data_IF_195990253607
#
_entry.id   IF_195990253607
#
_cell.length_a   1.000
_cell.length_b   1.000
_cell.length_c   1.000
_cell.angle_alpha   90.00
_cell.angle_beta   90.00
_cell.angle_gamma   90.00
#
_symmetry.space_group_name_H-M   'P 1'
#
loop_
_entity.id
_entity.type
_entity.pdbx_description
1 polymer ?
#
# COMPACT_ATOMS: atom_id res chain seq x y z
N UNK A 1 52.57 -3.96 -41.55
CA UNK A 1 51.33 -4.14 -41.08
C UNK A 1 50.99 -4.13 -39.82
N UNK A 2 50.51 -3.10 -39.23
CA UNK A 2 50.44 -3.00 -37.74
C UNK A 2 48.85 -2.83 -37.33
N UNK A 3 48.40 -4.21 -36.75
CA UNK A 3 47.04 -4.59 -36.13
C UNK A 3 46.59 -3.83 -34.36
N UNK A 4 45.64 -2.74 -34.73
CA UNK A 4 44.88 -2.03 -34.02
C UNK A 4 43.88 -3.26 -33.74
N UNK A 5 43.80 -3.64 -32.22
CA UNK A 5 43.04 -3.83 -31.53
C UNK A 5 42.07 -3.26 -30.62
N UNK A 6 40.79 -3.46 -31.31
CA UNK A 6 39.80 -2.51 -30.62
C UNK A 6 39.61 -2.97 -29.74
N UNK A 7 40.11 -2.63 -28.15
CA UNK A 7 39.64 -3.00 -27.15
C UNK A 7 38.16 -2.53 -26.58
N UNK A 8 36.85 -3.87 -26.81
CA UNK A 8 35.56 -3.35 -26.14
C UNK A 8 35.49 -3.42 -24.74
N UNK A 9 36.07 -2.20 -24.07
CA UNK A 9 36.08 -1.54 -22.78
C UNK A 9 34.18 -2.17 -22.16
N UNK A 10 34.02 -3.22 -21.90
CA UNK A 10 32.52 -4.06 -20.87
C UNK A 10 32.45 -2.73 -20.03
N UNK A 11 31.82 -1.62 -19.92
CA UNK A 11 31.51 -0.57 -18.83
C UNK A 11 30.81 -1.60 -18.20
N UNK A 12 30.71 -2.57 -16.65
CA UNK A 12 29.84 -3.05 -15.88
C UNK A 12 28.78 -1.99 -16.02
N UNK A 13 26.90 -2.69 -16.56
CA UNK A 13 26.15 -1.99 -15.74
C UNK A 13 26.22 -2.46 -14.63
N UNK A 14 26.06 -1.77 -12.95
CA UNK A 14 25.86 -1.66 -11.82
C UNK A 14 24.34 -1.84 -11.66
N UNK A 15 23.88 -3.11 -12.28
CA UNK A 15 22.66 -3.63 -11.82
C UNK A 15 22.61 -3.76 -10.81
N UNK A 16 22.18 -2.67 -9.64
CA UNK A 16 21.53 -3.05 -8.55
C UNK A 16 20.91 -4.02 -8.13
N UNK A 17 21.80 -5.75 -7.55
CA UNK A 17 21.24 -6.78 -7.64
C UNK A 17 20.03 -6.85 -5.98
N UNK A 18 19.16 -7.00 -6.42
CA UNK A 18 18.10 -7.00 -5.33
C UNK A 18 18.31 -7.89 -4.55
N UNK A 19 17.80 -8.52 -3.51
CA UNK A 19 18.12 -9.41 -2.23
C UNK A 19 17.67 -11.00 -2.95
N UNK A 20 17.21 -10.65 -3.63
CA UNK A 20 15.80 -11.92 -4.33
C UNK A 20 15.66 -10.91 -5.67
N UNK A 21 15.95 -11.63 -6.95
CA UNK A 21 15.47 -11.63 -8.39
C UNK A 21 14.34 -11.04 -8.63
N UNK A 22 13.44 -10.76 -8.90
CA UNK A 22 12.36 -10.45 -9.58
C UNK A 22 12.14 -11.63 -10.70
N UNK A 23 10.98 -12.50 -10.62
CA UNK A 23 10.66 -13.62 -11.70
C UNK A 23 10.87 -13.05 -13.27
N UNK A 24 10.30 -11.43 -13.48
CA UNK A 24 10.12 -11.14 -14.47
C UNK A 24 10.57 -9.83 -14.22
N UNK A 25 11.03 -8.77 -15.55
CA UNK A 25 10.88 -7.24 -15.46
C UNK A 25 10.73 -6.31 -14.36
N UNK A 26 11.32 -5.97 -13.54
CA UNK A 26 11.16 -5.21 -11.99
C UNK A 26 12.07 -3.63 -12.49
N UNK A 27 10.94 -2.76 -12.16
CA UNK A 27 11.64 -1.25 -12.08
C UNK A 27 13.12 -1.05 -11.33
N UNK A 28 14.06 -0.64 -11.86
CA UNK A 28 15.18 -0.57 -11.26
C UNK A 28 14.81 0.62 -9.87
N UNK A 29 13.86 1.22 -9.77
CA UNK A 29 13.92 1.80 -8.55
C UNK A 29 13.31 1.01 -6.91
N UNK A 30 12.89 0.08 -8.04
CA UNK A 30 12.35 -1.06 -6.77
C UNK A 30 12.98 -0.78 -5.44
N UNK A 31 13.02 -1.40 -4.05
CA UNK A 31 13.75 -1.68 -3.48
C UNK A 31 14.65 -2.83 -3.18
N UNK A 32 15.82 -2.45 -2.81
CA UNK A 32 16.90 -3.57 -3.01
C UNK A 32 16.61 -4.64 -2.24
N UNK A 33 16.02 -4.35 -1.26
CA UNK A 33 16.17 -5.63 0.17
C UNK A 33 14.46 -6.43 0.03
N UNK A 34 13.90 -6.49 -1.44
CA UNK A 34 12.75 -7.22 -1.91
C UNK A 34 13.07 -8.60 -1.27
N UNK A 35 11.63 -9.03 -0.98
CA UNK A 35 12.33 -10.46 -0.33
C UNK A 35 10.87 -11.37 -1.32
N UNK A 36 9.90 -10.66 -1.21
CA UNK A 36 8.88 -11.14 -2.89
C UNK A 36 8.27 -10.41 -3.26
N UNK A 37 7.96 -11.35 -4.38
CA UNK A 37 7.33 -10.54 -5.34
C UNK A 37 6.11 -10.81 -6.52
N UNK A 38 5.21 -9.68 -6.81
CA UNK A 38 3.97 -10.43 -7.43
C UNK A 38 3.99 -9.59 -8.92
N UNK A 39 3.58 -10.93 -9.71
CA UNK A 39 3.57 -10.15 -11.30
C UNK A 39 2.37 -10.14 -11.63
N UNK A 40 1.97 -8.72 -12.08
CA UNK A 40 0.59 -8.28 -11.80
C UNK A 40 0.14 -8.98 -13.77
N UNK A 41 -1.15 -9.35 -13.14
CA UNK A 41 -2.02 -10.02 -13.80
C UNK A 41 -3.08 -8.94 -14.72
N UNK A 42 -3.39 -9.34 -15.88
CA UNK A 42 -4.11 -8.74 -16.52
C UNK A 42 -5.52 -7.35 -15.84
N UNK A 43 -5.92 -8.20 -14.93
CA UNK A 43 -7.37 -8.00 -14.09
C UNK A 43 -6.78 -6.52 -13.50
N UNK A 44 -5.38 -6.97 -12.58
CA UNK A 44 -4.34 -6.02 -11.58
C UNK A 44 -3.29 -4.82 -11.67
N UNK A 45 -3.93 -3.89 -13.10
CA UNK A 45 -3.09 -3.50 -13.81
C UNK A 45 -3.08 -1.80 -12.70
N UNK A 46 -3.88 -1.65 -12.06
CA UNK A 46 -3.74 -0.47 -10.70
C UNK A 46 -3.69 -0.92 -9.48
N UNK A 47 -2.72 0.01 -8.95
CA UNK A 47 -2.11 -0.36 -7.56
C UNK A 47 -3.33 -0.90 -6.68
N UNK A 48 -4.45 -0.04 -7.03
CA UNK A 48 -5.80 -0.36 -5.83
C UNK A 48 -6.17 -1.79 -6.13
N UNK A 49 -6.84 -2.39 -7.44
CA UNK A 49 -6.44 -3.60 -7.62
C UNK A 49 -6.03 -4.99 -7.67
N UNK A 50 -4.62 -4.25 -7.58
CA UNK A 50 -3.53 -5.33 -7.39
C UNK A 50 -3.23 -5.78 -5.66
N UNK A 51 -3.32 -4.59 -4.85
CA UNK A 51 -3.20 -4.55 -3.72
C UNK A 51 -4.08 -5.05 -2.95
N UNK A 52 -5.36 -4.99 -3.53
CA UNK A 52 -6.70 -5.37 -3.06
C UNK A 52 -6.22 -7.20 -3.62
N UNK A 53 -5.52 -7.92 -4.50
CA UNK A 53 -5.86 -9.19 -4.54
C UNK A 53 -5.40 -9.93 -3.50
N UNK A 54 -3.91 -8.94 -3.72
CA UNK A 54 -2.79 -9.47 -2.22
C UNK A 54 -2.84 -8.94 -1.28
N UNK A 55 -4.19 -8.44 -0.62
CA UNK A 55 -4.54 -7.79 0.44
C UNK A 55 -3.19 -7.28 1.30
N UNK A 56 -2.87 -6.32 0.40
CA UNK A 56 -1.54 -5.26 0.94
C UNK A 56 -1.78 -4.28 1.28
N UNK A 57 -0.79 -3.41 1.82
CA UNK A 57 -0.75 -1.90 1.72
C UNK A 57 -0.49 -1.21 0.61
N UNK A 58 -1.39 -0.29 0.37
CA UNK A 58 -1.07 0.45 -0.57
C UNK A 58 0.03 1.86 -0.83
N UNK A 59 0.27 1.92 0.76
CA UNK A 59 1.40 2.76 1.11
C UNK A 59 2.97 1.54 0.99
N UNK A 60 2.27 0.59 1.79
CA UNK A 60 3.96 -0.27 1.70
C UNK A 60 4.06 -0.34 0.20
N UNK A 61 2.98 -0.80 -0.73
CA UNK A 61 3.52 -1.10 -1.95
C UNK A 61 4.09 0.14 -2.60
N UNK A 62 3.89 1.08 -2.26
CA UNK A 62 4.60 2.96 -3.00
C UNK A 62 5.79 2.90 -2.52
N UNK A 63 5.89 2.33 -1.27
CA UNK A 63 7.14 3.11 -0.79
C UNK A 63 7.90 1.86 -1.11
N UNK A 64 7.46 0.85 -1.46
CA UNK A 64 8.69 -0.78 -2.17
C UNK A 64 8.83 -0.73 -3.96
N UNK A 65 7.89 -0.08 -4.23
CA UNK A 65 7.96 0.53 -5.78
C UNK A 65 7.69 2.33 -5.85
N UNK A 66 8.85 2.85 -5.49
CA UNK A 66 8.83 4.28 -6.26
C UNK A 66 8.00 4.75 -7.40
N UNK A 67 8.53 3.95 -8.32
CA UNK A 67 7.71 4.44 -9.91
C UNK A 67 6.13 4.88 -10.24
N UNK A 68 5.58 4.01 -8.94
CA UNK A 68 4.51 3.79 -8.78
C UNK A 68 3.63 5.28 -8.35
N UNK A 69 4.28 5.95 -7.23
CA UNK A 69 4.27 6.76 -6.69
C UNK A 69 2.71 7.66 -7.16
N UNK A 70 3.25 8.12 -8.46
CA UNK A 70 2.77 9.32 -9.04
C UNK A 70 1.57 8.60 -10.48
N UNK A 71 2.26 7.49 -11.02
CA UNK A 71 1.52 6.48 -11.93
C UNK A 71 1.30 5.27 -11.46
N UNK A 72 -0.10 5.18 -11.42
CA UNK A 72 -0.76 3.97 -10.81
C UNK A 72 -1.20 2.54 -11.74
N UNK A 73 -0.71 3.00 -13.31
CA UNK A 73 -0.49 1.74 -14.14
C UNK A 73 0.21 0.80 -14.56
N UNK A 74 0.17 -0.42 -13.44
CA UNK A 74 0.97 -1.33 -13.82
C UNK A 74 0.74 -1.78 -15.12
N UNK A 75 2.31 -2.39 -14.88
CA UNK A 75 2.79 -2.78 -15.89
C UNK A 75 2.51 -4.61 -16.45
N UNK A 76 1.44 -4.99 -16.94
CA UNK A 76 1.06 -6.25 -17.02
C UNK A 76 2.28 -6.89 -17.68
N UNK A 77 2.51 -8.11 -16.54
CA UNK A 77 3.37 -9.21 -16.61
C UNK A 77 4.78 -8.74 -15.99
N UNK A 78 4.90 -7.14 -15.49
CA UNK A 78 5.79 -7.28 -14.38
C UNK A 78 6.11 -7.23 -13.31
N UNK A 79 7.68 -7.72 -12.81
CA UNK A 79 7.32 -8.05 -10.84
C UNK A 79 7.29 -6.59 -10.60
N UNK A 80 6.60 -6.88 -9.38
CA UNK A 80 6.55 -5.41 -8.13
C UNK A 80 6.85 -5.95 -7.30
N UNK A 81 7.15 -5.66 -5.96
CA UNK A 81 7.76 -5.49 -4.39
C UNK A 81 6.33 -5.59 -3.52
N UNK A 82 6.10 -6.61 -2.80
CA UNK A 82 4.94 -6.52 -2.03
C UNK A 82 6.14 -7.39 -0.61
N UNK A 83 7.15 -7.37 -0.38
CA UNK A 83 7.67 -7.89 1.19
C UNK A 83 8.82 -7.36 0.85
N UNK A 84 9.50 -6.54 2.00
CA UNK A 84 10.68 -5.82 2.18
C UNK A 84 11.43 -6.96 3.22
N UNK A 85 12.29 -7.19 3.41
CA UNK A 85 13.59 -7.81 4.32
C UNK A 85 12.98 -7.61 5.86
N UNK A 86 12.82 -8.61 6.74
CA UNK A 86 12.57 -8.12 8.38
C UNK A 86 13.88 -7.65 8.58
N UNK A 87 15.12 -7.98 8.09
CA UNK A 87 16.43 -6.96 8.63
C UNK A 87 16.32 -5.84 8.66
N UNK A 88 15.45 -4.74 7.30
CA UNK A 88 15.42 -3.66 7.45
C UNK A 88 14.21 -3.07 8.08
N UNK A 89 14.85 -1.90 8.64
CA UNK A 89 13.64 -1.19 9.84
C UNK A 89 12.78 -0.20 8.68
N UNK A 90 11.66 -0.58 8.86
CA UNK A 90 10.33 -0.14 8.11
C UNK A 90 9.62 1.72 8.60
N UNK A 91 10.13 2.55 8.07
CA UNK A 91 9.62 3.89 8.14
C UNK A 91 8.48 3.93 9.03
N UNK A 92 7.51 3.97 10.52
CA UNK A 92 6.23 3.97 10.83
C UNK A 92 5.76 5.67 10.83
N UNK A 93 4.62 5.37 9.92
CA UNK A 93 3.70 6.79 9.70
C UNK A 93 3.45 7.33 11.32
N UNK A 94 3.65 9.03 11.05
CA UNK A 94 3.62 9.33 12.10
C UNK A 94 1.93 10.00 12.82
N UNK A 95 1.85 9.80 13.86
CA UNK A 95 0.06 10.17 14.09
C UNK A 95 -0.75 11.12 12.99
N UNK A 96 0.37 12.35 12.66
CA UNK A 96 -0.55 13.31 11.53
C UNK A 96 -0.64 12.23 10.48
N UNK A 97 0.44 12.04 10.27
CA UNK A 97 0.07 11.12 8.42
C UNK A 97 -1.12 10.24 9.12
N UNK A 98 -1.46 9.50 9.58
CA UNK A 98 -2.29 8.68 9.99
C UNK A 98 -3.85 9.14 10.25
N UNK A 99 -3.82 10.67 10.51
CA UNK A 99 -5.01 11.34 10.79
C UNK A 99 -5.44 12.15 9.56
N UNK A 100 -4.48 12.25 8.69
CA UNK A 100 -4.47 12.99 7.23
C UNK A 100 -5.18 12.02 6.36
N UNK A 101 -4.39 10.54 6.62
CA UNK A 101 -4.91 9.87 6.12
C UNK A 101 -6.28 9.53 5.99
N UNK A 102 -6.78 9.36 7.22
CA UNK A 102 -7.98 9.05 7.61
C UNK A 102 -8.98 10.01 7.46
N UNK A 103 -8.87 11.55 7.33
CA UNK A 103 -10.08 12.33 7.58
C UNK A 103 -9.59 12.54 5.52
N UNK A 104 -8.67 12.46 5.21
CA UNK A 104 -9.16 12.19 3.12
C UNK A 104 -9.82 11.01 2.89
N UNK A 105 -9.98 10.12 3.65
CA UNK A 105 -10.86 9.02 3.22
C UNK A 105 -11.70 8.47 3.96
N UNK A 106 -12.35 9.29 5.02
CA UNK A 106 -13.07 8.80 5.72
C UNK A 106 -14.90 9.00 5.16
N UNK A 107 -14.61 9.98 4.33
CA UNK A 107 -15.91 10.94 3.90
C UNK A 107 -16.63 12.08 5.11
N UNK A 108 -17.87 11.33 5.22
CA UNK A 108 -18.54 11.53 6.32
C UNK A 108 -18.00 11.38 7.98
N UNK A 109 -17.34 10.43 7.96
CA UNK A 109 -16.77 9.84 8.98
C UNK A 109 -15.28 10.48 9.66
N UNK A 110 -15.10 11.21 8.59
CA UNK A 110 -13.60 11.98 8.55
C UNK A 110 -13.85 12.87 9.93
N UNK A 111 -14.86 13.47 10.85
CA UNK A 111 -15.15 14.13 11.75
C UNK A 111 -14.92 13.28 13.13
N UNK A 112 -14.81 12.04 12.96
CA UNK A 112 -14.61 10.80 14.38
C UNK A 112 -13.30 10.19 14.34
N UNK A 113 -12.18 10.76 12.95
CA UNK A 113 -11.14 10.20 12.96
C UNK A 113 -10.12 10.01 14.36
N UNK A 114 -10.25 11.14 14.99
CA UNK A 114 -9.65 11.37 16.38
C UNK A 114 -10.18 10.20 17.08
N UNK A 115 -11.23 9.95 17.59
CA UNK A 115 -11.96 8.60 18.32
C UNK A 115 -11.51 7.46 17.89
N UNK A 116 -11.67 7.10 16.57
CA UNK A 116 -11.41 6.15 15.40
C UNK A 116 -10.07 5.57 15.32
N UNK A 117 -8.95 6.71 15.38
CA UNK A 117 -7.39 6.57 15.24
C UNK A 117 -7.13 4.39 15.95
N UNK A 118 -7.14 5.05 17.26
CA UNK A 118 -6.64 3.55 18.02
C UNK A 118 -7.33 2.30 17.54
N UNK A 119 -7.72 2.16 16.41
CA UNK A 119 -8.61 0.81 16.10
C UNK A 119 -7.48 0.44 15.00
N UNK A 120 -6.68 1.40 14.51
CA UNK A 120 -5.41 0.98 13.41
C UNK A 120 -4.16 1.44 13.69
N UNK A 121 -3.66 2.34 14.90
CA UNK A 121 -2.20 2.48 15.47
C UNK A 121 -2.13 1.37 15.75
N UNK A 122 -2.45 0.00 16.09
CA UNK A 122 -1.85 -0.76 17.27
C UNK A 122 -1.05 -1.92 16.01
N UNK A 123 -1.53 -1.54 14.32
CA UNK A 123 -0.43 -2.00 13.07
C UNK A 123 -0.10 -0.78 12.64
N UNK A 124 0.55 0.34 12.83
CA UNK A 124 0.86 0.91 12.19
C UNK A 124 1.67 1.14 10.37
N UNK A 125 2.30 -0.11 10.37
CA UNK A 125 2.65 -0.56 8.86
C UNK A 125 1.28 -0.40 7.98
N UNK A 126 0.19 -1.29 8.22
CA UNK A 126 -0.84 -1.58 7.51
C UNK A 126 -2.15 -0.69 7.95
N UNK A 127 -1.71 0.40 8.39
CA UNK A 127 -3.27 1.83 8.78
C UNK A 127 -3.85 2.02 7.62
N UNK A 128 -3.86 1.97 6.61
CA UNK A 128 -4.42 2.18 5.07
C UNK A 128 -5.47 0.98 5.08
N UNK A 129 -4.57 -0.12 4.77
CA UNK A 129 -6.15 -1.53 4.92
C UNK A 129 -7.03 -1.30 6.06
N UNK A 130 -6.18 -1.17 7.25
CA UNK A 130 -7.34 -0.81 8.08
C UNK A 130 -8.18 -0.14 8.47
N UNK A 131 -7.87 1.26 7.97
CA UNK A 131 -8.96 2.20 7.48
C UNK A 131 -10.26 2.01 6.63
N UNK A 132 -9.86 1.55 5.38
CA UNK A 132 -10.36 1.01 4.42
C UNK A 132 -11.29 0.30 5.14
N UNK A 133 -11.01 -1.17 5.88
CA UNK A 133 -11.89 -2.13 6.31
C UNK A 133 -12.75 -1.44 7.60
N UNK A 134 -12.35 -0.76 8.04
CA UNK A 134 -12.86 0.15 9.24
C UNK A 134 -13.75 1.30 8.79
N UNK A 135 -14.15 1.59 7.19
CA UNK A 135 -15.03 2.39 6.89
C UNK A 135 -16.06 1.70 6.23
N UNK A 136 -15.77 0.64 5.79
CA UNK A 136 -16.30 -0.51 5.49
C UNK A 136 -17.19 -1.12 6.08
N UNK A 137 -16.85 -1.28 7.40
CA UNK A 137 -17.84 -1.47 8.57
C UNK A 137 -18.75 -1.05 8.88
N UNK A 138 -18.33 0.93 8.87
CA UNK A 138 -18.88 1.77 9.32
C UNK A 138 -20.25 1.88 8.75
N UNK A 139 -19.80 1.99 7.10
CA UNK A 139 -20.63 1.82 5.91
C UNK A 139 -21.86 0.64 6.08
N UNK A 140 -21.86 -0.44 6.25
CA UNK A 140 -22.46 -1.88 6.65
C UNK A 140 -23.44 -1.69 8.06
N UNK A 141 -22.56 -1.02 8.70
CA UNK A 141 -23.56 -1.05 10.26
C UNK A 141 -24.47 0.23 9.83
N UNK A 142 -24.00 1.48 9.10
CA UNK A 142 -25.26 2.61 8.77
C UNK A 142 -26.29 2.45 8.01
N UNK A 143 -26.34 1.72 7.06
CA UNK A 143 -26.80 1.59 5.93
C UNK A 143 -27.79 -0.07 6.83
N UNK A 144 -27.92 -0.86 7.44
CA UNK A 144 -28.38 -1.79 7.68
C UNK A 144 -29.09 -1.03 9.05
N UNK A 145 -28.28 0.01 10.05
CA UNK A 145 -29.21 0.77 11.01
C UNK A 145 -30.29 1.86 9.57
N UNK A 146 -30.65 2.45 8.94
CA UNK A 146 -30.85 2.83 8.14
C UNK A 146 -31.98 2.41 7.17
N UNK A 147 -32.10 0.96 6.93
CA UNK A 147 -32.79 -0.08 6.37
C UNK A 147 -33.79 -0.52 7.30
N UNK A 148 -33.58 -0.06 8.66
CA UNK A 148 -34.80 -0.38 10.01
C UNK A 148 -35.34 1.14 9.92
N UNK A 149 -35.23 1.82 9.48
CA UNK A 149 -35.87 3.00 9.71
C UNK A 149 -35.19 3.71 10.64
N UNK A 150 -34.16 3.48 11.25
CA UNK A 150 -33.36 4.12 12.90
C UNK A 150 -32.93 5.53 11.85
N UNK A 151 -32.98 6.13 13.17
CA UNK A 151 -32.07 7.60 12.69
C UNK A 151 -30.95 7.61 13.55
N UNK A 152 -30.15 8.88 13.24
CA UNK A 152 -28.52 8.79 13.66
C UNK A 152 -27.70 7.59 14.02
N UNK A 153 -27.86 7.17 12.29
CA UNK A 153 -27.36 5.52 12.15
C UNK A 153 -26.13 5.82 11.85
N UNK A 154 -25.43 6.79 11.14
CA UNK A 154 -23.68 7.43 11.24
C UNK A 154 -23.32 7.08 12.80
N UNK A 155 -23.57 8.29 13.64
CA UNK A 155 -23.42 8.06 15.38
C UNK A 155 -23.35 7.11 15.80
N UNK A 156 -24.66 6.17 15.30
CA UNK A 156 -24.60 4.20 16.13
C UNK A 156 -23.20 3.55 15.40
N UNK A 157 -23.17 3.82 14.08
CA UNK A 157 -22.00 3.06 13.73
C UNK A 157 -20.88 3.47 14.04
N UNK A 158 -20.50 4.42 14.72
CA UNK A 158 -19.39 5.06 15.28
C UNK A 158 -19.55 4.64 16.35
N UNK A 159 -20.13 4.97 17.08
CA UNK A 159 -20.34 4.62 19.05
C UNK A 159 -20.31 2.98 19.10
N UNK A 160 -20.69 2.15 18.31
CA UNK A 160 -20.82 0.62 18.18
C UNK A 160 -19.37 0.35 17.67
N UNK A 161 -18.59 1.17 16.89
CA UNK A 161 -17.08 0.30 16.46
C UNK A 161 -16.24 1.39 16.87
N UNK A 162 -16.12 2.48 17.31
CA UNK A 162 -14.89 3.33 17.49
C UNK A 162 -15.45 4.12 19.45
N UNK A 163 -15.61 2.75 19.92
CA UNK A 163 -15.79 2.71 21.30
C UNK A 163 -14.64 3.77 21.56
N UNK A 164 -14.80 4.56 23.10
CA UNK A 164 -14.20 5.07 23.68
C UNK A 164 -13.18 3.86 24.38
N UNK A 165 -12.01 4.13 24.51
CA UNK A 165 -11.27 2.99 25.67
C UNK A 165 -10.99 4.16 26.76
#
# INVERSE_FOLDING_TARGET
MHSVAFGITFLPLLSAAWLVEPPTTADPSTIQDCTFWAVVEPDENTCQAFVNAYQFSTRLFKLYNPSTVNNCNLVVGNSYCIEQSYETPVDLPSNSELLEYCQSKGYSYAQYCERCMSRCTSNPLWYDKCFDDLFFDLRYIQNGCERNGNRECEKYAVDYLCKLE
#
